data_IF_742192317217
#
_entry.id   IF_742192317217
#
_cell.length_a   1.000
_cell.length_b   1.000
_cell.length_c   1.000
_cell.angle_alpha   90.00
_cell.angle_beta   90.00
_cell.angle_gamma   90.00
#
_symmetry.space_group_name_H-M   'P 1'
#
loop_
_entity.id
_entity.type
_entity.pdbx_description
1 polymer ?
#
# COMPACT_ATOMS: atom_id res chain seq x y z
N UNK A 1 4.58 0.56 -32.90
CA UNK A 1 4.21 -0.59 -33.65
C UNK A 1 2.99 -0.53 -34.20
N UNK A 2 2.12 -0.20 -33.64
CA UNK A 2 0.48 0.44 -34.14
C UNK A 2 0.63 1.48 -35.34
N UNK A 3 1.31 2.23 -35.40
CA UNK A 3 1.59 2.69 -36.67
C UNK A 3 1.99 2.57 -37.51
N UNK A 4 2.92 1.49 -37.34
CA UNK A 4 3.86 0.71 -38.31
C UNK A 4 2.85 -0.43 -39.02
N UNK A 5 2.00 -0.96 -37.99
CA UNK A 5 0.92 -1.99 -38.89
C UNK A 5 -0.01 -0.84 -39.86
N UNK A 6 -0.37 0.11 -39.04
CA UNK A 6 -1.48 0.94 -40.18
C UNK A 6 -0.75 1.36 -41.05
N UNK A 7 0.60 1.86 -41.08
CA UNK A 7 1.07 2.28 -42.55
C UNK A 7 1.35 0.76 -43.13
N UNK A 8 1.55 0.19 -42.91
CA UNK A 8 1.84 -1.47 -43.74
C UNK A 8 0.48 -1.81 -44.56
N UNK A 9 -0.81 -1.90 -43.75
CA UNK A 9 -1.90 -2.20 -44.31
C UNK A 9 -2.46 -0.92 -45.04
N UNK A 10 -2.14 0.12 -44.87
CA UNK A 10 -2.90 1.39 -45.80
C UNK A 10 -1.47 1.37 -47.55
N UNK A 11 -0.70 0.52 -47.11
CA UNK A 11 0.34 0.19 -48.87
C UNK A 11 0.07 -1.27 -49.04
N UNK A 12 -1.13 -1.60 -48.28
CA UNK A 12 -1.27 -3.19 -48.88
C UNK A 12 -0.32 -4.43 -49.13
N UNK A 13 0.76 -3.90 -48.14
CA UNK A 13 1.51 -4.65 -47.44
C UNK A 13 1.06 -5.84 -46.52
N UNK A 14 -0.17 -5.37 -45.42
CA UNK A 14 -0.97 -6.24 -44.48
C UNK A 14 -2.45 -6.32 -45.12
N UNK A 15 -3.01 -7.95 -44.80
CA UNK A 15 -4.17 -7.67 -45.29
C UNK A 15 -5.29 -7.16 -44.19
N UNK A 16 -4.65 -6.84 -43.14
CA UNK A 16 -5.17 -5.83 -41.95
C UNK A 16 -5.78 -4.91 -42.37
N UNK A 17 -7.11 -4.74 -41.88
CA UNK A 17 -7.04 -2.69 -41.89
C UNK A 17 -6.49 -2.35 -41.18
N UNK A 18 -6.28 -0.73 -41.13
CA UNK A 18 -5.44 0.17 -40.14
C UNK A 18 -5.79 -0.04 -38.75
N UNK A 19 -7.54 -0.06 -38.88
CA UNK A 19 -8.13 -0.35 -37.31
C UNK A 19 -7.50 -1.20 -37.01
N UNK A 20 -8.24 -2.95 -37.47
CA UNK A 20 -7.62 -4.04 -37.07
C UNK A 20 -6.06 -4.02 -36.29
N UNK A 21 -5.50 -3.36 -36.90
CA UNK A 21 -3.44 -3.31 -36.48
C UNK A 21 -3.93 -2.55 -35.12
N UNK A 22 -4.14 -1.60 -35.05
CA UNK A 22 -4.80 -0.69 -33.89
C UNK A 22 -5.15 -1.49 -32.49
N UNK A 23 -6.21 -1.92 -32.83
CA UNK A 23 -6.96 -2.50 -32.04
C UNK A 23 -5.98 -4.19 -31.33
N UNK A 24 -5.58 -4.90 -32.36
CA UNK A 24 -4.56 -5.60 -31.86
C UNK A 24 -3.41 -5.47 -30.52
N UNK A 25 -2.86 -4.67 -31.48
CA UNK A 25 -1.73 -3.54 -30.25
C UNK A 25 -2.35 -3.18 -28.85
N UNK A 26 -3.91 -2.67 -29.07
CA UNK A 26 -4.46 -2.03 -27.96
C UNK A 26 -4.43 -3.02 -26.73
N UNK A 27 -5.02 -4.39 -27.83
CA UNK A 27 -5.40 -5.58 -26.72
C UNK A 27 -3.86 -6.54 -26.51
N UNK A 28 -3.21 -6.57 -26.81
CA UNK A 28 -1.72 -6.79 -26.62
C UNK A 28 -0.96 -6.46 -25.56
N UNK A 29 -1.24 -4.88 -25.87
CA UNK A 29 -1.22 -3.78 -24.56
C UNK A 29 -1.40 -4.50 -23.24
N UNK A 30 -3.19 -4.64 -23.33
CA UNK A 30 -3.83 -4.75 -22.36
C UNK A 30 -3.59 -5.94 -21.44
N UNK A 31 -2.99 -6.93 -22.54
CA UNK A 31 -2.91 -8.50 -21.60
C UNK A 31 -1.70 -8.18 -21.25
N UNK A 32 -0.81 -7.66 -21.37
CA UNK A 32 0.60 -7.06 -21.10
C UNK A 32 0.63 -6.57 -19.87
N UNK A 33 -0.32 -5.66 -19.42
CA UNK A 33 -0.40 -4.90 -18.49
C UNK A 33 -1.02 -5.82 -17.10
N UNK A 34 -2.14 -6.45 -17.64
CA UNK A 34 -2.58 -7.19 -16.71
C UNK A 34 -1.75 -8.48 -16.29
N UNK A 35 -0.84 -9.16 -17.00
CA UNK A 35 0.26 -9.97 -16.51
C UNK A 35 1.51 -9.16 -15.54
N UNK A 36 1.32 -7.44 -16.29
CA UNK A 36 2.13 -7.16 -15.26
C UNK A 36 2.09 -6.61 -13.75
N UNK A 37 0.20 -6.88 -13.44
CA UNK A 37 -0.37 -6.35 -12.30
C UNK A 37 -0.42 -4.83 -12.68
N UNK A 38 -0.76 -4.68 -13.59
CA UNK A 38 -0.69 -2.69 -13.94
C UNK A 38 0.15 -2.17 -14.10
N UNK A 39 -0.60 -0.84 -14.36
CA UNK A 39 1.01 0.46 -14.19
C UNK A 39 0.86 0.53 -12.72
N UNK A 40 2.46 0.46 -12.46
CA UNK A 40 2.87 0.97 -11.43
C UNK A 40 2.86 -0.11 -10.04
N UNK A 41 2.20 -1.12 -10.45
CA UNK A 41 1.85 -2.09 -9.37
C UNK A 41 3.33 -2.82 -9.02
N UNK A 42 4.00 -3.10 -10.11
CA UNK A 42 5.36 -3.94 -9.49
C UNK A 42 6.45 -3.14 -8.73
N UNK A 43 6.45 -1.88 -9.28
CA UNK A 43 7.46 -0.72 -8.17
C UNK A 43 7.05 -0.59 -6.65
N UNK A 44 5.43 -0.54 -6.89
CA UNK A 44 4.97 -0.85 -5.55
C UNK A 44 4.97 -1.70 -4.61
N UNK A 45 4.69 -2.59 -5.09
CA UNK A 45 5.18 -4.18 -4.64
C UNK A 45 6.55 -4.37 -4.47
N UNK A 46 7.74 -4.26 -4.85
CA UNK A 46 9.05 -3.89 -4.77
C UNK A 46 8.89 -3.35 -3.40
N UNK A 47 8.41 -1.71 -3.87
CA UNK A 47 8.82 -0.69 -2.52
C UNK A 47 8.21 -1.23 -1.17
N UNK A 48 7.12 -1.72 -1.08
CA UNK A 48 6.45 -2.51 0.19
C UNK A 48 7.29 -3.32 0.91
N UNK A 49 8.11 -4.66 -0.57
CA UNK A 49 9.02 -5.53 -0.04
C UNK A 49 10.41 -5.05 1.31
N UNK A 50 10.75 -3.68 -0.07
CA UNK A 50 11.57 -3.32 0.76
C UNK A 50 11.20 -2.68 2.47
N UNK A 51 10.28 -2.25 3.12
CA UNK A 51 9.77 -1.76 3.98
C UNK A 51 9.42 -3.12 4.84
N UNK A 52 8.65 -4.25 4.49
CA UNK A 52 8.77 -5.15 5.17
C UNK A 52 10.00 -5.86 5.51
N UNK A 53 11.00 -5.93 4.72
CA UNK A 53 12.45 -6.34 4.99
C UNK A 53 13.03 -5.39 6.02
N UNK A 54 12.99 -4.34 5.64
CA UNK A 54 13.55 -2.82 6.28
C UNK A 54 12.93 -3.08 8.17
N UNK A 55 11.47 -3.31 8.29
CA UNK A 55 10.84 -3.63 9.66
C UNK A 55 11.38 -4.67 10.40
N UNK A 56 11.72 -6.57 9.44
CA UNK A 56 11.99 -7.24 10.37
C UNK A 56 13.32 -7.42 10.39
N UNK A 57 14.43 -6.33 9.63
CA UNK A 57 15.77 -6.26 9.84
C UNK A 57 15.97 -5.22 11.56
N UNK A 58 15.52 -4.32 10.91
CA UNK A 58 15.74 -2.70 11.98
C UNK A 58 14.90 -2.46 12.75
N UNK A 59 13.94 -3.54 12.88
CA UNK A 59 12.24 -2.50 13.79
C UNK A 59 13.00 -2.72 15.53
N UNK A 60 13.77 -3.39 15.57
CA UNK A 60 14.18 -3.18 17.08
C UNK A 60 15.67 -1.94 17.35
N UNK A 61 16.48 -2.42 16.57
CA UNK A 61 17.49 -1.93 16.61
C UNK A 61 17.92 -0.24 15.94
N UNK A 62 16.78 -0.20 15.09
CA UNK A 62 16.67 1.26 14.17
C UNK A 62 15.66 1.70 15.06
N UNK A 63 14.59 1.32 15.84
CA UNK A 63 13.22 2.33 16.46
C UNK A 63 13.83 2.23 18.09
N UNK A 64 13.44 3.33 18.48
CA UNK A 64 13.55 3.82 20.05
C UNK A 64 12.17 3.57 20.76
N UNK A 65 11.89 2.23 21.65
CA UNK A 65 11.00 2.51 22.35
C UNK A 65 10.30 3.75 23.21
N UNK A 66 8.76 4.55 22.70
CA UNK A 66 8.53 5.83 23.07
C UNK A 66 8.67 6.00 24.91
N UNK A 67 8.58 4.36 25.50
CA UNK A 67 9.06 4.58 26.81
C UNK A 67 10.45 4.47 27.55
N UNK A 68 11.18 3.91 26.66
CA UNK A 68 12.56 3.84 26.72
C UNK A 68 13.36 4.97 27.57
N UNK A 69 13.76 5.13 28.40
CA UNK A 69 14.92 5.92 29.10
C UNK A 69 16.34 5.78 28.18
N UNK A 70 16.14 5.84 26.74
CA UNK A 70 17.31 5.87 26.36
C UNK A 70 18.39 6.79 25.31
N UNK A 71 19.82 6.93 25.36
CA UNK A 71 20.71 7.46 24.45
C UNK A 71 20.26 7.68 23.16
N UNK A 72 20.26 9.02 22.96
CA UNK A 72 20.57 9.20 20.67
C UNK A 72 21.14 7.83 20.41
N UNK A 73 20.25 7.35 19.55
CA UNK A 73 20.87 6.24 18.71
C UNK A 73 21.23 7.01 17.52
N UNK A 74 22.91 6.44 17.33
CA UNK A 74 23.03 6.79 15.85
C UNK A 74 21.95 6.14 14.68
N UNK A 75 21.79 6.55 13.39
CA UNK A 75 21.19 6.55 12.72
C UNK A 75 19.46 5.95 13.25
N UNK A 76 18.81 7.07 13.65
CA UNK A 76 17.84 6.67 13.86
C UNK A 76 16.16 6.70 13.29
N UNK A 77 15.99 5.41 12.64
CA UNK A 77 14.73 5.57 11.96
C UNK A 77 13.65 5.97 12.44
N UNK A 78 13.12 5.89 13.47
CA UNK A 78 12.06 6.28 14.29
C UNK A 78 11.90 5.94 15.68
N UNK A 79 10.08 6.07 15.90
CA UNK A 79 9.69 5.53 17.31
C UNK A 79 9.57 3.94 17.01
N UNK A 80 8.52 2.85 18.38
CA UNK A 80 7.86 2.12 18.12
C UNK A 80 7.06 2.11 19.79
N UNK A 81 6.09 1.20 19.44
CA UNK A 81 4.99 1.26 20.75
C UNK A 81 4.58 -0.03 20.73
N UNK A 82 4.00 -0.53 21.43
CA UNK A 82 3.02 -1.82 21.72
C UNK A 82 1.76 -0.88 22.08
N UNK A 83 0.14 -1.45 21.62
CA UNK A 83 -0.65 -0.86 22.27
C UNK A 83 -1.90 -2.27 22.48
N UNK A 84 -3.21 -1.95 22.32
CA UNK A 84 -3.83 -2.95 22.45
C UNK A 84 -4.51 -3.44 20.68
N UNK A 85 -3.85 -2.31 19.89
CA UNK A 85 -4.02 -3.04 18.73
C UNK A 85 -2.74 -3.44 17.92
N UNK A 86 -1.44 -3.97 18.79
CA UNK A 86 -0.51 -4.36 18.58
C UNK A 86 0.83 -3.31 18.56
N UNK A 87 1.70 -3.89 17.96
CA UNK A 87 3.01 -2.86 17.23
C UNK A 87 2.74 -2.15 16.54
N UNK A 88 3.46 -0.76 16.93
CA UNK A 88 3.20 0.70 15.90
C UNK A 88 4.90 0.78 16.07
N UNK A 89 4.99 1.69 14.80
CA UNK A 89 5.81 2.30 14.28
C UNK A 89 6.09 3.63 14.06
N UNK A 90 6.22 4.43 13.64
CA UNK A 90 6.39 5.81 13.64
C UNK A 90 8.24 6.35 13.21
N UNK A 91 7.74 5.88 11.73
CA UNK A 91 9.31 6.14 10.87
C UNK A 91 9.74 7.72 10.47
N UNK A 92 10.74 8.52 10.74
CA UNK A 92 11.15 9.59 10.03
C UNK A 92 10.77 9.83 8.53
N UNK A 93 10.86 10.57 8.08
CA UNK A 93 10.82 11.20 6.55
C UNK A 93 11.86 10.79 5.93
N UNK A 94 13.17 11.29 6.40
CA UNK A 94 14.12 10.42 5.23
C UNK A 94 14.36 9.11 5.51
N UNK A 95 13.31 8.56 6.20
CA UNK A 95 13.96 7.07 5.80
C UNK A 95 12.82 6.32 5.41
N UNK A 96 12.00 7.09 5.56
CA UNK A 96 10.64 6.61 4.35
C UNK A 96 10.85 6.97 3.03
N UNK A 97 11.36 8.33 2.55
CA UNK A 97 11.74 9.05 1.51
C UNK A 97 13.04 7.48 1.00
N UNK A 98 13.81 7.18 1.72
CA UNK A 98 15.12 6.27 0.92
C UNK A 98 14.51 5.16 0.62
N UNK A 99 13.46 4.24 1.61
CA UNK A 99 12.70 3.35 1.32
C UNK A 99 11.29 3.12 -0.10
N UNK A 100 10.94 4.38 -0.45
CA UNK A 100 10.14 5.14 -1.48
C UNK A 100 11.01 5.35 -2.44
N UNK A 101 11.82 5.03 -2.60
CA UNK A 101 12.59 5.44 -3.71
C UNK A 101 12.58 4.62 -5.08
N UNK A 102 12.12 5.79 -6.49
CA UNK A 102 11.94 5.19 -7.46
C UNK A 102 10.68 4.87 -7.42
N UNK A 103 9.79 5.33 -6.63
CA UNK A 103 8.26 5.02 -6.60
C UNK A 103 6.95 5.87 -6.43
N UNK A 104 5.82 6.26 -6.97
CA UNK A 104 5.19 7.54 -6.41
C UNK A 104 4.95 7.33 -5.03
N UNK A 105 5.14 8.48 -4.28
CA UNK A 105 4.57 8.29 -2.82
C UNK A 105 3.39 7.83 -2.46
N UNK A 106 2.57 8.57 -3.72
CA UNK A 106 1.26 8.98 -3.48
C UNK A 106 0.42 7.87 -3.65
N UNK A 107 0.85 7.07 -4.54
CA UNK A 107 0.26 5.85 -4.90
C UNK A 107 0.33 4.78 -4.16
N UNK A 108 1.94 4.84 -3.39
CA UNK A 108 2.47 3.81 -2.38
C UNK A 108 1.95 4.36 -0.80
N UNK A 109 1.44 5.42 -0.84
CA UNK A 109 1.12 5.67 0.24
C UNK A 109 -0.82 5.65 0.19
N UNK A 110 -0.98 5.48 -0.92
CA UNK A 110 -2.89 5.28 -1.26
C UNK A 110 -3.09 3.64 -0.91
N UNK A 111 -2.12 3.01 -1.78
CA UNK A 111 -2.20 1.88 -1.50
C UNK A 111 -1.51 0.94 -0.26
N UNK A 112 -0.69 1.50 1.00
CA UNK A 112 -0.63 1.74 2.19
C UNK A 112 -2.14 1.49 3.13
N UNK A 113 -2.30 3.08 2.69
CA UNK A 113 -3.79 3.33 3.11
C UNK A 113 -4.96 1.98 2.84
N UNK A 114 -5.03 1.55 1.41
CA UNK A 114 -5.93 0.81 1.68
C UNK A 114 -5.93 -0.37 1.91
N UNK A 115 -4.61 -1.16 2.55
CA UNK A 115 -4.60 -2.34 3.06
C UNK A 115 -4.42 -2.14 4.81
N UNK A 116 -4.78 -1.15 5.74
CA UNK A 116 -4.74 -0.37 6.90
C UNK A 116 -3.80 -0.75 7.21
N UNK A 117 -2.45 -0.10 6.47
CA UNK A 117 -0.98 -0.36 7.06
C UNK A 117 -0.44 0.88 8.01
N UNK A 118 -0.79 2.23 7.56
CA UNK A 118 -1.05 3.53 8.37
C UNK A 118 -1.71 3.40 9.11
N UNK A 119 -1.04 4.22 9.98
CA UNK A 119 -1.90 5.03 10.96
C UNK A 119 -2.31 6.43 10.78
N UNK A 120 -3.73 6.14 10.87
CA UNK A 120 -5.13 7.03 10.62
C UNK A 120 -5.51 7.94 12.00
N UNK A 121 -5.61 8.47 11.78
CA UNK A 121 -6.44 9.52 12.59
C UNK A 121 -8.07 9.22 12.80
N UNK A 122 -9.11 10.02 14.16
CA UNK A 122 -10.11 9.97 13.62
C UNK A 122 -11.19 10.69 12.59
N UNK A 123 -10.42 10.89 12.02
CA UNK A 123 -10.62 11.69 10.79
C UNK A 123 -10.36 11.28 9.49
N UNK A 124 -9.87 9.73 9.58
CA UNK A 124 -9.46 9.24 8.41
C UNK A 124 -7.92 9.81 7.68
N UNK A 125 -7.23 10.95 8.34
CA UNK A 125 -6.23 11.22 7.81
C UNK A 125 -4.80 10.70 8.29
N UNK A 126 -3.81 10.42 7.33
CA UNK A 126 -2.44 9.78 7.94
C UNK A 126 -1.83 10.73 8.98
N UNK A 127 -1.75 9.87 9.92
CA UNK A 127 -0.85 10.58 10.56
C UNK A 127 0.49 11.17 10.66
N UNK A 128 0.82 12.47 10.37
CA UNK A 128 2.35 12.72 10.11
C UNK A 128 3.03 13.66 10.80
N UNK A 129 2.46 13.67 12.46
CA UNK A 129 3.08 14.30 13.16
C UNK A 129 2.41 13.58 14.48
N UNK A 130 3.65 13.52 16.08
CA UNK A 130 3.30 12.61 16.40
C UNK A 130 4.24 13.55 17.71
N UNK A 131 3.78 13.72 18.95
CA UNK A 131 4.13 13.97 19.99
C UNK A 131 5.04 12.97 20.49
N UNK A 132 5.72 13.32 20.64
CA UNK A 132 7.51 11.94 21.49
C UNK A 132 8.28 12.48 22.44
N UNK A 133 8.53 12.37 23.45
CA UNK A 133 9.79 12.50 24.27
C UNK A 133 9.51 14.01 24.53
N UNK A 134 8.68 15.12 24.60
CA UNK A 134 8.67 16.44 24.52
C UNK A 134 8.69 16.87 23.10
N UNK A 135 8.74 16.70 22.24
CA UNK A 135 8.54 16.99 20.72
C UNK A 135 7.81 16.57 19.71
N UNK A 136 7.82 18.02 18.68
CA UNK A 136 6.55 17.31 17.36
C UNK A 136 7.85 16.14 16.30
N UNK A 137 7.60 15.11 16.12
CA UNK A 137 8.35 14.48 15.28
C UNK A 137 7.20 14.16 14.16
N UNK A 138 7.61 14.60 12.62
CA UNK A 138 7.19 14.41 11.83
C UNK A 138 7.87 12.95 11.21
N UNK A 139 6.80 12.26 10.49
CA UNK A 139 7.07 10.93 9.61
C UNK A 139 5.33 9.83 9.52
N UNK A 140 5.96 9.15 9.20
CA UNK A 140 4.65 8.31 8.69
C UNK A 140 4.36 7.17 10.14
N UNK A 141 3.33 6.40 10.31
CA UNK A 141 3.01 6.04 11.49
C UNK A 141 2.48 4.23 10.85
N UNK A 142 2.77 3.23 11.13
CA UNK A 142 2.75 1.76 10.57
C UNK A 142 1.78 1.08 11.44
N UNK A 143 1.40 0.45 11.14
CA UNK A 143 0.58 -0.39 12.35
C UNK A 143 1.08 -2.19 11.43
N UNK A 144 2.36 -3.14 12.27
CA UNK A 144 2.82 -4.32 11.68
C UNK A 144 2.01 -5.63 11.63
N UNK A 145 0.85 -5.55 12.57
CA UNK A 145 -0.01 -6.61 12.53
C UNK A 145 -1.07 -6.55 11.81
N UNK A 146 -0.95 -5.64 10.72
CA UNK A 146 -1.83 -5.88 9.51
C UNK A 146 -0.88 -6.66 8.56
N UNK A 147 0.59 -6.30 8.56
CA UNK A 147 1.36 -6.59 7.61
C UNK A 147 1.71 -8.49 7.29
N UNK A 148 1.20 -9.05 8.56
CA UNK A 148 1.65 -10.40 8.60
C UNK A 148 0.20 -11.57 8.41
N UNK A 149 -0.77 -10.74 7.34
CA UNK A 149 -1.19 -11.34 6.28
C UNK A 149 -2.64 -11.79 7.54
N UNK A 150 -3.09 -11.33 8.49
CA UNK A 150 -4.12 -12.03 9.21
C UNK A 150 -5.40 -11.12 9.68
N UNK A 151 -4.73 -9.82 9.26
CA UNK A 151 -5.86 -8.40 8.78
C UNK A 151 -6.23 -8.12 7.71
N UNK A 152 -5.59 -8.83 6.24
CA UNK A 152 -5.97 -8.87 5.41
C UNK A 152 -7.62 -9.87 4.80
N UNK A 153 -7.86 -11.03 5.30
CA UNK A 153 -8.99 -11.80 5.04
C UNK A 153 -10.29 -11.55 6.02
N UNK A 154 -10.93 -10.41 6.44
CA UNK A 154 -11.64 -10.84 7.09
C UNK A 154 -12.53 -9.01 7.44
N UNK A 155 -13.19 -8.82 6.43
CA UNK A 155 -14.48 -8.07 6.67
C UNK A 155 -15.05 -7.84 5.14
N UNK A 156 -15.09 -8.95 4.72
CA UNK A 156 -16.12 -8.59 4.01
C UNK A 156 -17.92 -8.37 4.61
N UNK A 157 -18.14 -7.42 4.20
CA UNK A 157 -19.26 -6.78 4.88
C UNK A 157 -20.53 -8.09 3.94
N UNK A 158 -21.04 -9.43 5.03
CA UNK A 158 -21.97 -9.55 4.33
C UNK A 158 -23.29 -9.06 5.15
N UNK A 159 -23.99 -8.47 4.19
CA UNK A 159 -24.95 -8.08 4.87
C UNK A 159 -26.29 -8.80 5.45
N UNK A 160 -26.06 -9.30 6.13
CA UNK A 160 -26.63 -10.39 7.48
C UNK A 160 -28.16 -9.36 6.94
N UNK A 161 -29.26 -10.26 6.65
CA UNK A 161 -30.45 -9.87 6.24
C UNK A 161 -31.01 -9.66 7.53
N UNK A 162 -31.57 -9.01 8.65
CA UNK A 162 -32.02 -9.05 9.81
C UNK A 162 -33.78 -9.51 9.26
N UNK A 163 -34.07 -10.71 9.63
CA UNK A 163 -35.04 -11.22 9.31
C UNK A 163 -35.87 -11.40 10.52
N UNK A 164 -36.41 -10.47 10.92
CA UNK A 164 -37.22 -10.81 12.80
C UNK A 164 -38.53 -11.39 11.78
N UNK A 165 -38.71 -12.42 12.26
CA UNK A 165 -39.79 -13.31 11.77
C UNK A 165 -40.35 -13.39 13.25
N UNK A 166 -40.81 -12.33 13.64
CA UNK A 166 -42.14 -12.83 15.01
C UNK A 166 -43.01 -13.97 14.01
N UNK A 167 -43.27 -15.49 14.56
CA UNK A 167 -44.60 -15.89 14.73
C UNK A 167 -45.49 -15.71 16.06
N UNK A 168 -46.22 -15.66 16.00
CA UNK A 168 -47.06 -15.29 17.40
C UNK A 168 -47.66 -16.45 17.77
N UNK A 169 -47.71 -17.22 18.62
CA UNK A 169 -48.44 -17.91 19.37
C UNK A 169 -49.98 -17.60 19.35
N UNK A 170 -50.69 -18.50 18.67
CA UNK A 170 -51.92 -18.71 19.09
C UNK A 170 -52.34 -20.13 19.31
N UNK A 171 -53.05 -20.71 20.51
CA UNK A 171 -53.35 -21.69 20.99
C UNK A 171 -52.28 -22.57 22.19
#
# INVERSE_FOLDING_TARGET
IAAAGMFASKHDILLWTPEESSDAVAEWFKVWLDGRGGIGNLEIMKALERFKDFFARHGRSRFIEVDSIGEGMRDLAGYRWEDKGGQKFFMNIPTFNDLAKGVNKHELLDHMKQQGWLLMNDKGNLVTTKWIKGHNVRGYGFILSAWDGEAGRGKSLSPEANVNMSFGDDF
#
